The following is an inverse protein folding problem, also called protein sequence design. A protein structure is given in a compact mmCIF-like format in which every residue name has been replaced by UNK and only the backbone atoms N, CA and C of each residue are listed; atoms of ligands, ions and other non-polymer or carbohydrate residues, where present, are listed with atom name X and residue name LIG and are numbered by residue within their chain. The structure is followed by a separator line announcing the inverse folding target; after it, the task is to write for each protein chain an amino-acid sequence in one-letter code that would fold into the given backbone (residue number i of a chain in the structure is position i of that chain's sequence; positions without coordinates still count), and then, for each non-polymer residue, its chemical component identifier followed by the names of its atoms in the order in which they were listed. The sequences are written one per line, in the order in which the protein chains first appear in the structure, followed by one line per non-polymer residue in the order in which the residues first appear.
data_IF_309472845027
#
_entry.id   IF_309472845027
#
_cell.length_a   1.000
_cell.length_b   1.000
_cell.length_c   1.000
_cell.angle_alpha   90.00
_cell.angle_beta   90.00
_cell.angle_gamma   90.00
#
_symmetry.space_group_name_H-M   'P 1'
#
loop_
_entity.id
_entity.type
_entity.pdbx_description
1 polymer ?
#
# COMPACT_ATOMS: atom_id res chain seq x y z
N UNK A 1 14.04 28.70 -19.88
CA UNK A 1 14.28 28.76 -18.15
C UNK A 1 13.69 28.39 -16.88
N UNK A 2 14.05 27.36 -16.23
CA UNK A 2 13.46 26.75 -15.69
C UNK A 2 13.00 28.14 -13.73
N UNK A 3 12.36 27.88 -13.72
CA UNK A 3 11.36 28.86 -12.41
C UNK A 3 11.06 28.44 -11.60
N UNK A 4 12.43 28.10 -10.43
CA UNK A 4 12.71 27.45 -9.39
C UNK A 4 11.48 27.89 -7.95
N UNK A 5 11.41 29.14 -8.59
CA UNK A 5 10.36 29.93 -7.59
C UNK A 5 8.80 29.42 -7.86
N UNK A 6 7.97 28.55 -9.06
CA UNK A 6 7.47 27.91 -8.95
C UNK A 6 7.17 26.56 -8.47
N UNK A 7 8.61 25.80 -8.33
CA UNK A 7 8.78 24.48 -8.02
C UNK A 7 8.38 24.06 -6.92
N UNK A 8 7.57 23.04 -6.69
CA UNK A 8 7.24 22.39 -5.49
C UNK A 8 8.12 21.30 -5.12
N UNK A 9 8.54 21.24 -3.90
CA UNK A 9 9.86 20.37 -3.71
C UNK A 9 8.38 19.33 -2.78
N UNK A 10 8.57 18.00 -2.98
CA UNK A 10 7.71 16.97 -2.70
C UNK A 10 8.72 16.29 -1.87
N UNK A 11 8.51 15.83 -0.59
CA UNK A 11 9.59 15.30 0.60
C UNK A 11 9.21 13.85 0.37
N UNK A 12 7.68 13.58 0.09
CA UNK A 12 7.34 11.63 0.12
C UNK A 12 5.87 11.58 0.03
N UNK A 13 5.85 10.66 -0.46
CA UNK A 13 4.19 10.56 -0.52
C UNK A 13 3.42 9.74 1.17
N UNK A 14 2.88 10.83 1.49
CA UNK A 14 1.97 10.61 3.00
C UNK A 14 1.33 9.48 3.24
N UNK A 15 0.24 9.11 2.47
CA UNK A 15 -0.86 8.22 2.50
C UNK A 15 -1.53 8.18 1.16
N UNK A 16 -1.80 7.07 0.83
CA UNK A 16 -2.57 6.37 0.04
C UNK A 16 -4.23 6.00 0.48
N UNK A 17 -5.24 6.75 0.42
CA UNK A 17 -6.34 6.73 0.58
C UNK A 17 -7.44 5.38 0.08
N UNK A 18 -7.60 5.12 0.62
CA UNK A 18 -8.60 3.37 0.11
C UNK A 18 -9.96 3.63 0.98
N UNK A 19 -11.15 3.10 0.00
CA UNK A 19 -12.22 2.75 0.33
C UNK A 19 -12.34 1.20 0.83
N UNK A 20 -12.79 1.06 2.25
CA UNK A 20 -13.43 -0.53 2.63
C UNK A 20 -14.52 -0.82 3.20
N UNK A 21 -14.71 -1.84 2.82
CA UNK A 21 -16.10 -2.50 3.20
C UNK A 21 -16.39 -2.61 5.11
N UNK A 22 -15.51 -2.82 5.66
CA UNK A 22 -15.15 -3.08 7.06
C UNK A 22 -14.25 -2.68 7.39
N UNK A 23 -14.25 -1.18 8.41
CA UNK A 23 -13.09 -0.55 8.55
C UNK A 23 -12.24 -1.25 9.44
N UNK A 24 -13.00 -2.05 10.54
CA UNK A 24 -12.04 -2.38 11.64
C UNK A 24 -10.93 -3.90 10.73
N UNK A 25 -12.27 -4.56 10.77
CA UNK A 25 -11.82 -5.67 9.89
C UNK A 25 -10.31 -5.58 8.48
N UNK A 26 -10.26 -4.47 7.90
CA UNK A 26 -9.39 -4.23 7.33
C UNK A 26 -7.98 -3.40 7.94
N UNK A 27 -8.32 -2.56 9.35
CA UNK A 27 -7.59 -2.64 9.93
C UNK A 27 -6.91 -3.08 10.17
N UNK A 28 -6.76 -4.31 10.63
CA UNK A 28 -6.77 -5.34 11.91
C UNK A 28 -6.13 -5.95 10.81
N UNK A 29 -6.38 -6.73 9.61
CA UNK A 29 -5.31 -7.13 7.95
C UNK A 29 -4.22 -6.15 8.08
N UNK A 30 -4.27 -4.84 7.89
CA UNK A 30 -3.24 -4.64 7.78
C UNK A 30 -2.40 -4.31 8.99
N UNK A 31 -2.52 -4.30 9.88
CA UNK A 31 -1.70 -4.59 11.07
C UNK A 31 -1.00 -6.39 11.04
N UNK A 32 -2.26 -6.99 10.75
CA UNK A 32 -1.67 -8.27 10.72
C UNK A 32 -0.54 -8.57 10.00
N UNK A 33 -0.97 -8.68 8.45
CA UNK A 33 -0.48 -9.00 7.13
C UNK A 33 1.01 -8.34 6.68
N UNK A 34 1.23 -6.83 7.49
CA UNK A 34 2.06 -5.53 6.61
C UNK A 34 2.36 -5.33 8.05
N UNK A 35 2.39 -5.39 8.74
CA UNK A 35 2.67 -5.08 10.25
C UNK A 35 2.61 -3.37 10.46
N UNK A 36 1.81 -2.83 9.66
CA UNK A 36 1.34 -1.28 10.06
C UNK A 36 1.11 -1.00 11.38
N UNK A 37 0.93 0.08 11.82
CA UNK A 37 0.56 0.84 13.17
C UNK A 37 -0.47 1.93 12.47
N UNK A 38 -1.59 1.29 13.67
CA UNK A 38 -3.13 1.86 13.42
C UNK A 38 -2.77 3.57 14.33
N UNK A 39 -3.33 4.05 13.72
CA UNK A 39 -3.09 5.44 14.13
C UNK A 39 -4.70 6.14 13.87
N UNK A 40 -5.40 7.10 14.85
CA UNK A 40 -6.43 7.21 14.81
C UNK A 40 -7.01 8.50 15.97
N UNK A 41 -7.29 10.15 15.37
CA UNK A 41 -7.05 10.90 16.05
C UNK A 41 -8.61 11.08 16.94
N UNK A 42 -9.07 10.80 18.38
CA UNK A 42 -10.38 10.81 18.26
C UNK A 42 -11.13 12.01 17.84
N UNK A 43 -10.83 13.43 17.75
CA UNK A 43 -11.45 14.55 16.70
C UNK A 43 -11.63 14.04 15.20
N UNK A 44 -11.24 13.31 14.91
CA UNK A 44 -11.15 12.45 13.52
C UNK A 44 -12.64 11.67 13.71
N UNK A 45 -13.63 11.08 14.96
CA UNK A 45 -14.20 10.68 14.76
C UNK A 45 -14.38 9.13 14.18
N UNK A 46 -15.20 8.71 13.31
CA UNK A 46 -15.11 7.32 13.50
C UNK A 46 -14.37 7.00 12.03
N UNK A 47 -13.35 7.99 11.19
CA UNK A 47 -12.44 7.58 9.84
C UNK A 47 -11.80 9.26 9.77
N UNK A 48 -10.77 9.36 9.46
CA UNK A 48 -9.99 8.00 8.75
C UNK A 48 -9.52 7.20 9.51
N UNK A 49 -9.20 5.79 10.04
CA UNK A 49 -8.07 5.32 10.29
C UNK A 49 -6.64 5.52 9.54
N UNK A 50 -5.64 5.70 10.22
CA UNK A 50 -4.45 5.20 9.31
C UNK A 50 -3.58 4.50 10.07
N UNK A 51 -3.17 3.55 8.81
CA UNK A 51 -2.21 2.51 8.95
C UNK A 51 -0.40 2.76 8.43
N UNK A 52 -0.08 3.32 9.48
CA UNK A 52 1.46 3.65 9.06
C UNK A 52 2.83 2.87 9.02
N UNK A 53 3.40 3.00 8.25
CA UNK A 53 5.06 2.80 8.81
C UNK A 53 5.88 3.45 8.32
N UNK A 54 6.31 4.32 9.92
CA UNK A 54 7.08 5.48 9.58
C UNK A 54 6.26 6.56 9.34
N UNK A 55 6.32 7.66 8.19
CA UNK A 55 5.91 8.82 7.88
C UNK A 55 4.81 8.24 7.04
N UNK A 56 4.77 7.02 6.68
CA UNK A 56 4.42 7.01 5.30
C UNK A 56 3.12 5.87 5.48
N UNK A 57 2.22 5.69 4.20
CA UNK A 57 0.98 4.67 4.97
C UNK A 57 -0.35 4.63 4.43
N UNK A 58 -1.24 3.98 4.79
CA UNK A 58 -2.82 3.71 4.14
C UNK A 58 -3.58 4.36 5.14
N UNK A 59 -4.72 5.47 4.39
CA UNK A 59 -5.74 6.01 5.56
C UNK A 59 -6.98 5.21 4.68
N UNK A 60 -7.53 4.43 5.66
CA UNK A 60 -8.82 4.13 5.52
C UNK A 60 -10.32 4.79 5.53
N UNK A 61 -10.95 4.47 4.59
CA UNK A 61 -12.04 5.43 4.72
C UNK A 61 -13.38 4.31 4.47
N UNK A 62 -14.66 4.49 5.17
CA UNK A 62 -15.25 3.53 4.71
C UNK A 62 -16.37 3.65 3.23
N UNK A 63 -16.71 2.72 2.84
CA UNK A 63 -16.99 2.27 1.38
C UNK A 63 -18.79 3.29 1.50
N UNK A 64 -18.77 3.64 0.45
CA UNK A 64 -20.22 4.16 0.26
C UNK A 64 -20.77 3.18 -0.30
N UNK A 65 -22.06 2.57 -0.18
CA UNK A 65 -22.58 1.74 -0.83
C UNK A 65 -23.53 1.76 -2.06
N UNK A 66 -23.70 2.85 -1.85
CA UNK A 66 -24.52 3.55 -3.01
C UNK A 66 -24.24 4.34 -3.45
N UNK A 67 -22.73 4.01 -3.90
CA UNK A 67 -22.13 4.68 -5.36
C UNK A 67 -22.06 3.14 -6.49
N UNK A 68 -21.32 3.25 -7.56
CA UNK A 68 -21.39 2.51 -8.40
C UNK A 68 -20.08 1.79 -8.24
N UNK A 69 -20.30 0.40 -8.08
CA UNK A 69 -19.32 -0.59 -7.63
C UNK A 69 -17.96 -0.80 -8.60
N UNK A 70 -16.98 -0.61 -8.58
CA UNK A 70 -15.86 -0.55 -9.83
C UNK A 70 -15.27 -1.92 -9.13
N UNK A 71 -15.49 -3.05 -10.33
CA UNK A 71 -14.36 -4.53 -9.90
C UNK A 71 -13.39 -4.41 -9.16
N UNK A 72 -12.93 -4.92 -8.41
CA UNK A 72 -11.44 -5.34 -8.09
C UNK A 72 -10.51 -5.49 -9.19
N UNK A 73 -11.24 -6.62 -10.29
CA UNK A 73 -10.35 -6.76 -11.18
C UNK A 73 -10.31 -5.91 -12.79
N UNK A 74 -11.16 -4.62 -12.48
CA UNK A 74 -11.22 -3.74 -13.92
C UNK A 74 -10.12 -2.77 -13.91
N UNK A 75 -9.44 -2.71 -15.38
CA UNK A 75 -8.49 -2.10 -15.73
C UNK A 75 -8.82 -0.81 -16.37
N UNK A 76 -9.98 -0.39 -16.03
CA UNK A 76 -10.59 0.91 -16.81
C UNK A 76 -9.58 2.00 -15.37
N UNK A 77 -10.14 3.36 -15.23
CA UNK A 77 -9.38 4.51 -14.94
C UNK A 77 -9.40 3.95 -13.12
N UNK A 78 -8.34 3.95 -12.56
CA UNK A 78 -8.55 3.78 -11.10
C UNK A 78 -6.94 3.56 -10.54
N UNK A 79 -6.85 3.78 -9.19
CA UNK A 79 -5.28 3.60 -8.56
C UNK A 79 -5.41 1.86 -8.65
N UNK A 80 -4.52 1.36 -9.87
CA UNK A 80 -4.27 -0.20 -9.97
C UNK A 80 -3.77 -0.75 -8.78
N UNK A 81 -2.86 -0.16 -8.39
CA UNK A 81 -2.02 -0.95 -7.07
C UNK A 81 -1.02 0.49 -6.01
N UNK A 82 -0.89 -0.28 -5.11
CA UNK A 82 0.10 0.97 -4.29
C UNK A 82 1.13 -0.53 -3.84
N UNK A 83 2.34 0.11 -3.66
CA UNK A 83 3.72 -0.81 -3.44
C UNK A 83 4.30 -0.17 -1.92
N UNK A 84 4.68 -0.89 -1.24
CA UNK A 84 5.93 -0.51 -0.27
C UNK A 84 7.01 -0.93 -0.75
N UNK A 85 8.05 -0.15 -0.48
CA UNK A 85 9.96 -0.63 -0.11
C UNK A 85 10.17 -1.75 0.67
N UNK A 86 11.07 -2.43 0.32
CA UNK A 86 11.34 -3.62 1.74
C UNK A 86 12.89 -3.97 1.33
N UNK A 87 13.14 -4.32 2.51
CA UNK A 87 15.00 -5.10 1.96
C UNK A 87 14.43 -6.35 1.57
N UNK A 88 15.96 -7.08 0.71
CA UNK A 88 15.77 -8.17 0.50
C UNK A 88 15.03 -8.82 1.51
N UNK A 89 16.28 -9.02 2.64
CA UNK A 89 15.74 -9.63 3.99
C UNK A 89 14.24 -9.81 4.15
N UNK A 90 13.40 -8.96 4.08
CA UNK A 90 12.02 -8.51 4.61
C UNK A 90 10.94 -9.10 3.34
N UNK A 91 11.50 -8.73 2.07
CA UNK A 91 10.82 -9.98 1.22
C UNK A 91 10.93 -11.35 0.91
N UNK A 92 11.91 -12.13 1.73
CA UNK A 92 11.76 -13.25 2.12
C UNK A 92 10.84 -13.76 3.29
N UNK A 93 10.83 -12.52 4.34
CA UNK A 93 10.13 -12.65 5.50
C UNK A 93 8.86 -12.84 4.63
N UNK A 94 8.72 -11.73 4.00
CA UNK A 94 7.24 -11.22 3.48
C UNK A 94 6.26 -13.12 2.52
N UNK A 95 7.50 -13.80 2.06
CA UNK A 95 7.25 -14.77 1.69
C UNK A 95 6.60 -16.00 2.70
N UNK A 96 7.74 -16.01 3.46
CA UNK A 96 6.94 -16.81 4.31
C UNK A 96 5.90 -16.43 5.63
N UNK A 97 5.73 -15.09 5.71
CA UNK A 97 4.43 -14.85 6.50
C UNK A 97 3.16 -14.88 5.51
N UNK A 98 3.07 -14.93 4.10
CA UNK A 98 2.11 -15.28 3.79
C UNK A 98 1.66 -16.26 3.15
N UNK A 99 2.44 -17.44 3.18
CA UNK A 99 2.63 -18.48 3.31
C UNK A 99 1.52 -19.49 3.89
N UNK A 100 2.24 -18.77 5.59
CA UNK A 100 1.70 -19.29 7.24
C UNK A 100 0.21 -18.13 7.12
N UNK A 101 -0.12 -17.43 6.41
CA UNK A 101 -1.21 -16.95 6.44
C UNK A 101 -2.46 -17.41 5.29
N UNK A 102 -2.11 -18.25 4.84
CA UNK A 102 -2.63 -18.73 3.80
C UNK A 102 -3.16 -17.80 2.72
N UNK A 103 -2.18 -16.78 2.30
CA UNK A 103 -2.76 -15.45 1.47
C UNK A 103 -1.98 -15.92 -0.16
N UNK A 104 -2.71 -15.98 -0.78
CA UNK A 104 -2.09 -16.05 -2.40
C UNK A 104 -1.76 -15.12 -2.65
N UNK A 105 -0.59 -15.52 -3.22
CA UNK A 105 0.25 -14.54 -3.72
C UNK A 105 1.10 -14.63 -5.02
N UNK A 106 1.85 -13.46 -5.74
CA UNK A 106 2.21 -13.70 -7.09
C UNK A 106 3.59 -12.90 -7.10
N UNK A 107 4.59 -13.34 -7.09
CA UNK A 107 5.98 -13.26 -7.58
C UNK A 107 6.04 -12.81 -8.80
N UNK A 108 6.91 -11.33 -9.68
CA UNK A 108 6.98 -10.79 -10.80
C UNK A 108 8.69 -10.49 -10.44
N UNK A 109 9.43 -10.59 -11.63
CA UNK A 109 10.94 -10.50 -11.84
C UNK A 109 10.47 -9.03 -12.69
N UNK A 110 11.02 -7.65 -12.25
CA UNK A 110 11.10 -6.75 -12.94
C UNK A 110 12.24 -5.84 -12.91
N UNK A 111 13.16 -7.02 -13.29
CA UNK A 111 14.81 -6.70 -13.85
C UNK A 111 15.22 -6.06 -12.46
N UNK A 112 15.14 -5.28 -12.04
CA UNK A 112 15.42 -4.52 -10.97
C UNK A 112 15.31 -4.39 -9.43
N UNK A 113 13.79 -4.95 -9.67
CA UNK A 113 13.12 -5.53 -8.79
C UNK A 113 12.82 -6.45 -8.18
N UNK A 114 12.35 -7.10 -7.53
CA UNK A 114 11.76 -8.03 -7.63
C UNK A 114 10.41 -7.84 -6.59
N UNK A 115 9.18 -8.47 -7.07
CA UNK A 115 7.50 -7.63 -6.82
C UNK A 115 6.80 -9.00 -6.34
N UNK A 116 5.86 -8.46 -4.85
CA UNK A 116 5.29 -9.75 -4.29
C UNK A 116 4.08 -9.00 -4.33
N UNK A 117 2.76 -9.63 -5.06
CA UNK A 117 1.81 -8.87 -4.89
C UNK A 117 0.33 -9.97 -4.00
N UNK A 118 -0.16 -8.90 -3.44
CA UNK A 118 -1.39 -9.58 -2.51
C UNK A 118 -2.18 -9.12 -3.02
N UNK A 119 -3.77 -9.67 -2.52
CA UNK A 119 -5.02 -8.55 -2.26
C UNK A 119 -5.30 -8.49 -0.86
N UNK A 120 -6.51 -7.11 -0.14
CA UNK A 120 -7.05 -7.01 0.49
C UNK A 120 -7.97 -7.65 0.75
N UNK A 121 -9.09 -7.49 1.88
CA UNK A 121 -10.26 -8.07 2.28
C UNK A 121 -10.89 -7.41 0.91
N UNK A 122 -10.91 -5.77 0.04
CA UNK A 122 -12.24 -6.01 -0.20
C UNK A 122 -11.42 -5.97 -2.01
N UNK A 123 -10.02 -6.35 -2.15
CA UNK A 123 -9.58 -6.83 -3.52
C UNK A 123 -8.63 -5.41 -3.67
N UNK A 124 -8.64 -4.74 -3.01
CA UNK A 124 -6.94 -3.78 -3.51
C UNK A 124 -5.53 -4.38 -3.41
N UNK A 125 -5.31 -4.09 -4.37
CA UNK A 125 -3.74 -4.61 -4.68
C UNK A 125 -2.42 -4.20 -3.57
N UNK A 126 -1.82 -5.30 -2.95
CA UNK A 126 -1.09 -4.55 -2.58
C UNK A 126 0.71 -4.91 -2.61
N UNK A 127 1.86 -4.12 -2.97
CA UNK A 127 2.85 -4.77 -3.67
C UNK A 127 4.14 -4.48 -2.53
N UNK A 128 4.63 -5.44 -2.32
CA UNK A 128 5.98 -5.21 -1.61
C UNK A 128 7.12 -5.53 -2.98
N UNK A 129 8.16 -4.61 -3.07
CA UNK A 129 8.92 -4.22 -3.77
C UNK A 129 10.69 -4.23 -3.20
N UNK A 130 11.59 -4.92 -3.77
CA UNK A 130 13.12 -4.74 -3.69
C UNK A 130 13.76 -4.77 -4.14
N UNK A 131 14.56 -3.60 -4.00
CA UNK A 131 15.34 -3.25 -5.18
C UNK A 131 16.73 -4.62 -5.44
N UNK A 132 16.84 -5.36 -6.81
CA UNK A 132 18.38 -6.10 -6.52
C UNK A 132 19.40 -5.67 -6.81
N UNK A 133 19.65 -4.14 -7.48
CA UNK A 133 20.85 -3.40 -7.52
C UNK A 133 21.05 -2.08 -6.74
N UNK A 134 22.03 -1.67 -7.23
CA UNK A 134 22.87 -0.27 -6.50
C UNK A 134 21.79 0.53 -6.70
N UNK A 135 20.81 1.07 -5.52
CA UNK A 135 19.42 2.35 -5.50
C UNK A 135 19.68 3.52 -6.48
N UNK A 136 21.02 3.78 -6.94
CA UNK A 136 21.47 4.79 -7.79
C UNK A 136 21.45 4.85 -8.62
N UNK A 137 21.37 2.93 -9.68
CA UNK A 137 20.53 3.00 -10.82
C UNK A 137 19.14 3.13 -11.33
N UNK A 138 18.32 3.58 -10.38
CA UNK A 138 17.07 3.59 -10.29
C UNK A 138 16.55 4.97 -9.42
N UNK A 139 16.69 5.01 -8.41
CA UNK A 139 16.46 6.14 -8.22
C UNK A 139 17.56 7.34 -8.19
N UNK A 140 17.30 8.19 -9.20
CA UNK A 140 18.02 9.74 -9.33
C UNK A 140 17.66 10.86 -9.19
#
# INVERSE_FOLDING_TARGET
MTNKEHKIDIEFLDHVAIRVADMEASAKWYEKVLGLKRYQLPEWGDFPIFLLSGKSGIALFPANTTDIKLEPTSKNVKIDHFAFNVTNDNFEKAKKRYTELNLEFNIQDHHYFDSIYIKDLDGHTVELTTIKVNEREFYK
#
